data_IF_321329762747
#
_entry.id   IF_321329762747
#
_cell.length_a   1.000
_cell.length_b   1.000
_cell.length_c   1.000
_cell.angle_alpha   90.00
_cell.angle_beta   90.00
_cell.angle_gamma   90.00
#
_symmetry.space_group_name_H-M   'P 1'
#
loop_
_entity.id
_entity.type
_entity.pdbx_description
1 polymer ?
#
# COMPACT_ATOMS: atom_id res chain seq x y z
N UNK A 1 6.24 9.82 5.17
CA UNK A 1 4.79 9.96 5.68
C UNK A 1 5.09 10.47 7.01
N UNK A 2 4.67 11.13 8.20
CA UNK A 2 5.21 10.76 9.50
C UNK A 2 4.03 10.51 10.28
N UNK A 3 4.32 9.17 11.16
CA UNK A 3 3.42 8.43 12.34
C UNK A 3 4.38 8.59 13.24
N UNK A 4 3.33 9.15 14.59
CA UNK A 4 4.00 8.84 16.04
C UNK A 4 5.38 9.54 15.92
N UNK A 5 5.62 10.38 15.15
CA UNK A 5 7.02 10.95 15.26
C UNK A 5 8.29 10.56 14.53
N UNK A 6 7.63 9.63 13.46
CA UNK A 6 9.14 8.89 13.10
C UNK A 6 8.28 9.42 11.33
N UNK A 7 9.06 8.88 10.70
CA UNK A 7 9.16 8.77 9.16
C UNK A 7 9.02 7.93 8.61
N UNK A 8 8.41 7.36 7.77
CA UNK A 8 7.97 5.88 7.23
C UNK A 8 7.90 6.29 5.72
N UNK A 9 8.41 5.36 5.36
CA UNK A 9 8.11 5.33 3.37
C UNK A 9 6.69 4.04 2.88
N UNK A 10 6.49 4.20 2.01
CA UNK A 10 5.35 3.00 1.45
C UNK A 10 6.11 2.11 0.34
N UNK A 11 5.76 1.56 0.13
CA UNK A 11 6.03 0.49 -0.88
C UNK A 11 5.22 -0.19 -0.99
N UNK A 12 4.58 -0.44 -2.29
CA UNK A 12 3.45 -1.45 -3.33
C UNK A 12 3.79 -2.32 -3.79
N UNK A 13 4.90 -2.81 -3.49
CA UNK A 13 5.47 -4.43 -4.19
C UNK A 13 4.89 -5.81 -3.76
N UNK A 14 5.36 -6.86 -4.46
CA UNK A 14 4.69 -7.91 -3.67
C UNK A 14 5.03 -8.16 -2.74
N UNK A 15 5.96 -7.48 -1.79
CA UNK A 15 5.98 -8.12 0.07
C UNK A 15 4.55 -7.35 0.73
N UNK A 16 4.28 -6.15 0.04
CA UNK A 16 3.36 -5.91 0.74
C UNK A 16 1.73 -6.58 0.72
N UNK A 17 1.73 -7.24 -0.65
CA UNK A 17 0.70 -7.90 -0.45
C UNK A 17 0.76 -9.41 0.43
N UNK A 18 2.02 -10.17 0.39
CA UNK A 18 2.55 -11.06 1.17
C UNK A 18 1.72 -10.79 2.59
N UNK A 19 2.61 -9.58 3.42
CA UNK A 19 2.40 -9.36 4.32
C UNK A 19 0.22 -9.34 4.90
N UNK A 20 -0.33 -8.38 4.20
CA UNK A 20 -1.68 -8.43 3.77
C UNK A 20 -2.43 -9.22 3.80
N UNK A 21 -1.95 -10.76 2.87
CA UNK A 21 -2.58 -12.21 3.20
C UNK A 21 -2.08 -12.92 4.30
N UNK A 22 -0.80 -12.39 5.02
CA UNK A 22 -0.44 -12.95 6.30
C UNK A 22 -1.66 -12.51 7.48
N UNK A 23 -1.61 -11.54 7.20
CA UNK A 23 -2.50 -10.77 8.31
C UNK A 23 -3.79 -10.79 8.52
N UNK A 24 -4.70 -10.85 6.95
CA UNK A 24 -5.98 -11.33 6.88
C UNK A 24 -6.25 -12.91 6.77
N UNK A 25 -5.46 -13.24 6.24
CA UNK A 25 -5.20 -14.93 6.19
C UNK A 25 -6.51 -15.32 5.01
N UNK A 26 -6.57 -13.95 4.05
CA UNK A 26 -6.88 -14.67 2.92
C UNK A 26 -5.93 -14.00 1.75
N UNK A 27 -6.37 -14.48 0.50
CA UNK A 27 -6.11 -13.74 -0.62
C UNK A 27 -5.95 -12.04 -0.80
N UNK A 28 -5.44 -11.44 -1.57
CA UNK A 28 -4.98 -10.21 -1.55
C UNK A 28 -6.32 -9.35 -2.28
N UNK A 29 -6.96 -9.19 -1.58
CA UNK A 29 -8.58 -8.17 -1.89
C UNK A 29 -8.59 -7.26 -1.41
N UNK A 30 -8.68 -5.54 -1.90
CA UNK A 30 -9.43 -4.90 -1.08
C UNK A 30 -10.68 -4.84 -1.06
N UNK A 31 -11.41 -5.18 -0.16
CA UNK A 31 -13.26 -5.14 -0.31
C UNK A 31 -13.57 -3.89 1.04
N UNK A 32 -12.99 -3.68 2.14
CA UNK A 32 -13.63 -3.22 3.07
C UNK A 32 -13.00 -2.31 3.58
N UNK A 33 -13.10 -1.31 4.36
CA UNK A 33 -12.23 -0.55 5.13
C UNK A 33 -11.10 -1.03 5.78
N UNK A 34 -11.71 -1.97 6.84
CA UNK A 34 -10.64 -2.69 7.43
C UNK A 34 -9.62 -3.50 6.32
N UNK A 35 -9.76 -3.91 5.31
CA UNK A 35 -8.51 -4.14 4.58
C UNK A 35 -7.91 -3.05 3.79
N UNK A 36 -8.49 -2.04 3.46
CA UNK A 36 -7.66 -0.85 3.32
C UNK A 36 -6.30 -0.28 4.18
N UNK A 37 -6.93 0.03 5.49
CA UNK A 37 -5.99 0.13 6.56
C UNK A 37 -4.84 -1.17 6.58
N UNK A 38 -4.94 -2.57 6.51
CA UNK A 38 -4.78 -3.39 6.90
C UNK A 38 -3.44 -3.38 5.35
N UNK A 39 -3.98 -3.32 4.13
CA UNK A 39 -2.97 -2.70 3.27
C UNK A 39 -2.17 -1.60 3.53
N UNK A 40 -2.61 -0.25 4.16
CA UNK A 40 -1.44 0.34 3.86
C UNK A 40 -0.76 0.05 5.08
N UNK A 41 -1.00 -0.94 6.42
CA UNK A 41 -0.02 -0.89 7.63
C UNK A 41 1.20 -2.24 6.50
N UNK A 42 0.32 -2.82 5.30
CA UNK A 42 1.42 -3.53 4.99
C UNK A 42 2.65 -2.93 4.20
N UNK A 43 2.04 -1.98 3.41
CA UNK A 43 2.90 -1.36 2.64
C UNK A 43 4.00 -0.29 3.27
N UNK A 44 3.63 -0.14 4.92
CA UNK A 44 4.86 0.18 5.76
C UNK A 44 5.61 -0.79 6.22
N UNK A 45 5.13 -1.80 6.56
CA UNK A 45 6.09 -2.98 6.91
C UNK A 45 6.68 -3.79 5.98
N UNK A 46 6.38 -3.51 4.74
CA UNK A 46 7.21 -4.19 3.64
C UNK A 46 8.51 -3.33 3.44
N UNK A 47 8.61 -2.17 3.80
CA UNK A 47 10.23 -0.96 3.64
C UNK A 47 10.89 -2.01 5.31
N UNK A 48 11.93 -1.94 4.43
CA UNK A 48 13.00 -3.04 5.81
C UNK A 48 13.36 -1.83 6.69
N UNK A 49 13.75 -0.33 6.65
CA UNK A 49 13.70 0.35 6.92
C UNK A 49 13.40 1.53 7.83
N UNK A 50 12.10 0.83 7.61
CA UNK A 50 10.96 1.76 8.79
C UNK A 50 11.11 1.45 9.94
N UNK A 51 10.68 2.27 11.07
CA UNK A 51 10.62 1.96 12.37
C UNK A 51 9.43 0.40 12.10
N UNK A 52 9.83 0.00 13.72
CA UNK A 52 8.74 -1.34 14.00
C UNK A 52 7.65 -0.49 14.29
N UNK A 53 6.20 -0.77 14.00
CA UNK A 53 5.19 0.05 14.30
C UNK A 53 3.93 -1.26 13.93
N UNK A 54 3.23 -1.38 15.84
CA UNK A 54 2.55 -2.23 15.91
C UNK A 54 1.05 -1.69 14.96
N UNK A 55 0.24 -2.49 15.05
CA UNK A 55 -0.96 -2.48 14.31
C UNK A 55 -2.27 -1.66 14.96
N UNK A 56 -1.86 -2.11 16.18
CA UNK A 56 -2.92 -1.00 16.97
C UNK A 56 -2.73 0.35 17.39
N UNK A 57 -1.70 0.82 17.67
CA UNK A 57 -0.86 1.95 17.74
C UNK A 57 -1.06 2.62 16.40
N UNK A 58 -0.56 1.64 14.49
CA UNK A 58 -1.18 2.61 13.55
C UNK A 58 -2.44 2.86 13.50
N UNK A 59 -3.78 1.95 13.74
CA UNK A 59 -5.05 2.26 13.30
C UNK A 59 -5.08 3.46 14.68
N UNK A 60 -4.86 3.77 15.95
CA UNK A 60 -5.26 4.30 16.89
C UNK A 60 -4.65 5.99 16.45
N UNK A 61 -3.70 5.77 15.38
CA UNK A 61 -2.85 7.36 15.01
C UNK A 61 -3.50 7.45 13.77
N UNK A 62 -4.30 6.62 13.13
CA UNK A 62 -4.76 6.80 12.01
C UNK A 62 -6.58 7.79 12.72
N UNK A 63 -7.05 7.22 13.14
CA UNK A 63 -7.69 7.69 13.97
C UNK A 63 -7.97 8.88 14.52
N UNK A 64 -6.99 9.38 14.79
CA UNK A 64 -7.07 10.64 15.05
C UNK A 64 -6.37 11.69 13.72
N UNK A 65 -6.11 11.17 12.82
CA UNK A 65 -5.33 11.17 11.81
C UNK A 65 -6.11 11.24 10.28
N UNK A 66 -7.34 11.07 9.90
CA UNK A 66 -7.87 10.92 9.09
C UNK A 66 -7.40 10.93 7.71
N UNK A 67 -6.63 11.79 7.41
CA UNK A 67 -6.07 12.66 6.45
C UNK A 67 -4.72 12.03 6.09
N UNK A 68 -4.27 10.36 6.84
CA UNK A 68 -2.97 9.60 6.16
C UNK A 68 -3.98 8.64 5.25
N UNK A 69 -5.08 8.05 5.36
CA UNK A 69 -5.57 7.55 4.35
C UNK A 69 -5.78 7.69 3.10
N UNK A 70 -6.10 9.39 3.01
CA UNK A 70 -6.52 9.93 1.82
C UNK A 70 -4.49 10.59 1.17
N UNK A 71 -3.52 10.51 1.95
CA UNK A 71 -2.43 10.54 1.40
C UNK A 71 -1.82 9.06 0.63
N UNK A 72 -2.41 8.44 1.64
CA UNK A 72 -2.07 6.61 0.78
C UNK A 72 -3.17 6.46 -0.33
N UNK A 73 -3.69 6.84 -0.43
CA UNK A 73 -5.06 6.78 -1.36
C UNK A 73 -4.60 7.21 -2.85
N UNK A 74 -4.06 8.58 -2.55
CA UNK A 74 -3.12 9.21 -3.90
C UNK A 74 -1.58 8.43 -4.26
N UNK A 75 -0.86 8.31 -3.29
CA UNK A 75 0.03 7.53 -3.44
C UNK A 75 -0.18 6.24 -4.07
N UNK A 76 -1.51 5.41 -3.98
CA UNK A 76 -1.46 4.48 -4.58
C UNK A 76 -1.72 4.54 -6.05
N UNK A 77 -2.68 5.75 -6.00
CA UNK A 77 -2.96 5.94 -7.49
C UNK A 77 -2.16 6.44 -8.03
N UNK A 78 -1.47 7.43 -7.86
CA UNK A 78 -0.15 7.90 -8.45
C UNK A 78 0.89 6.32 -8.60
N UNK A 79 0.83 5.51 -7.89
CA UNK A 79 1.64 4.24 -8.37
C UNK A 79 0.58 3.42 -9.34
N UNK A 80 -0.55 3.33 -9.42
CA UNK A 80 -1.07 2.77 -10.16
C UNK A 80 -1.47 3.09 -11.54
N UNK A 81 -1.22 4.43 -12.04
CA UNK A 81 -1.25 4.98 -12.97
C UNK A 81 0.05 5.01 -13.46
N UNK A 82 1.24 4.75 -12.83
CA UNK A 82 2.72 4.64 -13.32
C UNK A 82 2.81 3.28 -13.98
N UNK A 83 2.13 2.45 -13.05
CA UNK A 83 2.00 0.53 -13.44
C UNK A 83 1.41 0.47 -14.96
N UNK A 84 -0.05 1.28 -15.02
CA UNK A 84 -0.84 0.87 -16.23
C UNK A 84 -0.08 1.48 -16.93
N UNK A 85 0.92 2.97 -17.00
CA UNK A 85 1.45 3.24 -18.27
C UNK A 85 2.70 2.74 -18.72
N UNK A 86 3.18 2.41 -17.75
CA UNK A 86 3.86 0.70 -18.64
C UNK A 86 3.52 -0.64 -18.93
N UNK A 87 2.51 -0.84 -18.21
CA UNK A 87 1.88 -1.88 -18.65
C UNK A 87 0.96 -1.48 -20.31
N UNK A 88 0.58 -0.32 -20.40
CA UNK A 88 -0.31 -0.10 -21.57
C UNK A 88 1.17 0.14 -22.93
N UNK A 89 2.12 0.50 -22.60
CA UNK A 89 3.55 0.21 -23.79
C UNK A 89 3.70 -1.19 -24.00
N UNK A 90 3.54 -1.70 -23.12
CA UNK A 90 4.07 -3.55 -23.25
C UNK A 90 2.81 -3.95 -23.98
N UNK A 91 1.67 -4.14 -23.67
CA UNK A 91 0.17 -4.46 -24.73
C UNK A 91 0.65 -3.32 -26.07
N UNK A 92 0.76 -2.17 -26.15
CA UNK A 92 0.97 -1.83 -27.55
C UNK A 92 2.07 -2.61 -28.36
N UNK A 93 3.00 -3.09 -28.00
CA UNK A 93 4.11 -3.62 -28.10
C UNK A 93 3.72 -5.62 -29.16
N UNK A 94 3.03 -6.01 -27.85
CA UNK A 94 2.21 -7.09 -28.05
C UNK A 94 1.39 -7.22 -29.03
N UNK A 95 0.41 -5.68 -29.57
CA UNK A 95 -0.82 -5.83 -30.32
C UNK A 95 -0.02 -5.40 -31.65
N UNK A 96 1.59 -4.88 -31.70
CA UNK A 96 2.26 -4.85 -33.24
C UNK A 96 2.70 -5.87 -33.07
N UNK A 97 2.90 -6.84 -32.46
CA UNK A 97 3.63 -7.73 -32.99
C UNK A 97 2.60 -9.25 -33.42
N UNK A 98 1.24 -8.76 -33.44
CA UNK A 98 0.46 -9.75 -34.05
C UNK A 98 -0.08 -9.03 -35.21
#
# INVERSE_FOLDING_TARGET
MEILGKEYQLSFGLRSMFIFESITGEAFNIKTVFDEYVYFYACLMSVASNPQLEFDDFINYCDEHPELLKEFDEALIAESKRKSSLTNKDKKKAKVKK
#
